data_IF_279546847317
#
_entry.id   IF_279546847317
#
_cell.length_a   1.000
_cell.length_b   1.000
_cell.length_c   1.000
_cell.angle_alpha   90.00
_cell.angle_beta   90.00
_cell.angle_gamma   90.00
#
_symmetry.space_group_name_H-M   'P 1'
#
loop_
_entity.id
_entity.type
_entity.pdbx_description
1 polymer ?
#
# COMPACT_ATOMS: atom_id res chain seq x y z
N UNK A 1 -0.15 -12.62 -22.05
CA UNK A 1 0.87 -13.84 -21.37
C UNK A 1 -0.22 -13.65 -20.26
N UNK A 2 0.17 -15.59 -19.81
CA UNK A 2 -0.81 -15.61 -18.79
C UNK A 2 0.12 -15.46 -17.49
N UNK A 3 -0.93 -15.00 -16.23
CA UNK A 3 -0.06 -15.72 -14.30
C UNK A 3 0.90 -16.56 -14.52
N UNK A 4 0.47 -17.53 -15.04
CA UNK A 4 1.33 -18.67 -14.86
C UNK A 4 2.58 -18.76 -15.29
N UNK A 5 2.27 -18.31 -16.27
CA UNK A 5 4.31 -18.09 -16.91
C UNK A 5 5.27 -16.79 -16.77
N UNK A 6 3.91 -15.89 -16.35
CA UNK A 6 5.02 -14.88 -15.30
C UNK A 6 5.38 -15.41 -14.10
N UNK A 7 4.95 -16.13 -13.53
CA UNK A 7 5.42 -16.50 -12.24
C UNK A 7 6.93 -17.39 -12.15
N UNK A 8 6.83 -17.84 -13.11
CA UNK A 8 7.99 -19.27 -13.23
C UNK A 8 9.13 -18.98 -14.29
N UNK A 9 9.29 -17.90 -14.56
CA UNK A 9 9.97 -16.68 -15.77
C UNK A 9 10.81 -15.57 -14.27
N UNK A 10 12.06 -15.44 -14.04
CA UNK A 10 12.21 -14.19 -13.02
C UNK A 10 12.60 -12.48 -13.87
N UNK A 11 11.85 -11.91 -13.50
CA UNK A 11 11.90 -10.35 -14.10
C UNK A 11 13.14 -9.67 -14.36
N UNK A 12 14.28 -9.92 -13.96
CA UNK A 12 15.57 -9.43 -14.88
C UNK A 12 15.62 -9.62 -16.27
N UNK A 13 14.89 -10.87 -16.83
CA UNK A 13 14.99 -11.65 -18.30
C UNK A 13 14.40 -10.86 -19.38
N UNK A 14 13.27 -10.10 -18.73
CA UNK A 14 12.16 -9.70 -19.95
C UNK A 14 12.50 -7.60 -19.77
N UNK A 15 12.53 -7.12 -20.98
CA UNK A 15 12.33 -5.84 -21.49
C UNK A 15 11.41 -5.05 -21.03
N UNK A 16 10.09 -5.93 -20.22
CA UNK A 16 8.54 -5.53 -20.25
C UNK A 16 8.66 -5.33 -18.76
N UNK A 17 9.22 -5.21 -17.38
CA UNK A 17 8.99 -4.64 -15.82
C UNK A 17 9.44 -3.54 -15.60
N UNK A 18 8.50 -3.35 -14.64
CA UNK A 18 9.01 -2.00 -14.28
C UNK A 18 9.28 -1.85 -13.13
N UNK A 19 10.09 -1.11 -12.33
CA UNK A 19 11.11 -1.31 -11.00
C UNK A 19 9.86 -0.43 -10.03
N UNK A 20 8.71 -1.49 -9.88
CA UNK A 20 7.70 -0.97 -8.60
C UNK A 20 8.90 -0.36 -7.02
N UNK A 21 9.30 -0.92 -6.61
CA UNK A 21 9.90 -1.26 -5.37
C UNK A 21 11.20 -1.27 -5.14
N UNK A 22 11.70 -0.22 -4.63
CA UNK A 22 13.49 -0.47 -4.21
C UNK A 22 13.92 -1.47 -3.33
N UNK A 23 15.03 -2.16 -3.19
CA UNK A 23 15.48 -3.13 -1.91
C UNK A 23 14.80 -3.00 -0.52
N UNK A 24 15.69 -1.02 0.07
CA UNK A 24 15.14 -0.36 1.36
C UNK A 24 13.50 -0.90 1.84
N UNK A 25 12.73 -0.46 0.52
CA UNK A 25 11.14 -0.59 1.09
C UNK A 25 10.86 -1.78 0.97
N UNK A 26 11.52 -2.47 0.26
CA UNK A 26 10.90 -4.13 0.79
C UNK A 26 11.49 -4.62 1.88
N UNK A 27 12.90 -4.15 2.44
CA UNK A 27 13.39 -4.73 3.90
C UNK A 27 12.74 -4.34 4.65
N UNK A 28 12.52 -2.67 4.98
CA UNK A 28 11.64 -2.02 5.91
C UNK A 28 10.09 -2.71 6.26
N UNK A 29 9.00 -3.20 4.58
CA UNK A 29 7.79 -3.82 4.68
C UNK A 29 8.38 -5.30 4.98
N UNK A 30 9.21 -6.38 5.24
CA UNK A 30 9.48 -7.09 5.68
C UNK A 30 9.70 -7.45 6.92
N UNK A 31 11.14 -6.65 7.40
CA UNK A 31 11.12 -6.31 8.93
C UNK A 31 10.07 -5.58 10.06
N UNK A 32 9.35 -4.72 9.24
CA UNK A 32 8.14 -4.41 10.15
C UNK A 32 6.86 -5.55 10.05
N UNK A 33 6.74 -6.10 9.10
CA UNK A 33 5.64 -7.11 8.98
C UNK A 33 6.13 -8.20 9.54
N UNK A 34 7.60 -8.74 9.68
CA UNK A 34 7.87 -10.33 10.63
C UNK A 34 7.63 -9.06 12.35
N UNK A 35 8.48 -7.90 12.86
CA UNK A 35 8.00 -7.64 13.85
C UNK A 35 6.50 -7.45 14.41
N UNK A 36 5.73 -6.72 13.79
CA UNK A 36 4.51 -6.38 14.12
C UNK A 36 3.83 -8.12 14.27
N UNK A 37 3.89 -9.03 13.39
CA UNK A 37 3.52 -10.57 13.34
C UNK A 37 4.17 -11.23 14.72
N UNK A 38 5.44 -11.04 15.29
CA UNK A 38 5.64 -11.08 16.47
C UNK A 38 4.80 -10.31 17.67
N UNK A 39 4.26 -9.26 18.01
CA UNK A 39 3.72 -8.52 18.67
C UNK A 39 2.10 -9.12 18.75
N UNK A 40 1.71 -9.41 17.42
CA UNK A 40 0.57 -9.67 17.33
C UNK A 40 0.21 -11.03 18.13
N UNK A 41 1.79 -12.11 17.77
CA UNK A 41 1.11 -13.19 18.16
C UNK A 41 1.45 -13.86 19.56
N UNK A 42 2.16 -12.59 20.45
CA UNK A 42 3.20 -12.54 21.77
C UNK A 42 1.66 -11.98 22.58
N UNK A 43 1.04 -11.25 21.53
CA UNK A 43 -0.49 -10.14 22.82
C UNK A 43 -1.11 -11.11 21.99
N UNK A 44 -1.54 -12.13 21.41
CA UNK A 44 -2.58 -13.31 21.55
C UNK A 44 -2.30 -14.12 22.97
N UNK A 45 -0.77 -14.62 23.22
CA UNK A 45 -0.61 -15.44 24.24
C UNK A 45 -1.22 -14.68 25.28
N UNK A 46 -0.51 -13.63 25.32
CA UNK A 46 -0.45 -13.25 26.79
C UNK A 46 -1.85 -12.19 27.04
N UNK A 47 -2.97 -12.68 26.15
CA UNK A 47 -4.39 -12.26 26.46
C UNK A 47 -5.33 -13.25 26.42
N UNK A 48 -4.75 -14.67 25.60
CA UNK A 48 -6.03 -15.35 26.27
C UNK A 48 -4.94 -16.80 27.04
N UNK A 49 -5.88 -16.87 28.42
CA UNK A 49 -5.57 -17.35 29.13
C UNK A 49 -5.28 -19.03 28.93
N UNK A 50 -5.91 -19.73 27.80
CA UNK A 50 -5.65 -20.93 27.15
C UNK A 50 -4.01 -21.13 26.68
N UNK A 51 -3.69 -20.20 25.99
CA UNK A 51 -2.46 -19.50 25.34
C UNK A 51 -1.42 -19.54 26.31
N UNK A 52 -2.02 -18.63 26.91
CA UNK A 52 -0.53 -17.89 28.24
C UNK A 52 0.12 -19.73 29.07
N UNK A 53 -0.95 -20.82 29.70
CA UNK A 53 -1.09 -21.76 30.35
C UNK A 53 0.01 -22.52 29.32
N UNK A 54 -0.49 -22.76 28.10
CA UNK A 54 0.19 -23.41 27.53
C UNK A 54 2.24 -23.44 26.66
N UNK A 55 2.57 -22.09 26.82
CA UNK A 55 3.62 -21.69 26.64
C UNK A 55 4.32 -21.41 28.29
N UNK A 56 3.41 -21.27 29.10
CA UNK A 56 4.39 -21.46 30.66
C UNK A 56 5.02 -20.14 31.45
N UNK A 57 5.65 -19.69 30.25
CA UNK A 57 6.46 -18.58 30.23
C UNK A 57 6.26 -17.13 29.80
N UNK A 58 5.62 -17.18 30.87
CA UNK A 58 4.91 -15.41 30.74
C UNK A 58 5.77 -14.18 30.66
N UNK A 59 6.38 -14.60 31.70
CA UNK A 59 7.97 -13.04 31.40
C UNK A 59 8.90 -12.90 30.34
N UNK A 60 8.90 -14.14 29.93
CA UNK A 60 9.92 -14.42 28.23
C UNK A 60 8.89 -13.76 27.25
N UNK A 61 7.66 -14.03 27.24
CA UNK A 61 6.93 -13.63 26.10
C UNK A 61 6.45 -12.16 25.91
N UNK A 62 6.41 -11.15 27.62
CA UNK A 62 6.72 -10.25 27.70
C UNK A 62 7.59 -9.62 27.68
N UNK A 63 8.71 -10.02 27.89
CA UNK A 63 10.25 -9.44 27.02
C UNK A 63 9.71 -9.31 25.76
N UNK A 64 9.41 -10.32 25.11
CA UNK A 64 9.44 -10.67 23.47
C UNK A 64 8.77 -9.64 23.11
N UNK A 65 7.85 -9.25 23.76
CA UNK A 65 6.62 -8.53 22.79
C UNK A 65 7.06 -6.93 23.31
N UNK A 66 7.70 -6.82 24.29
CA UNK A 66 8.31 -5.79 24.50
C UNK A 66 9.23 -4.96 23.61
N UNK A 67 10.20 -5.88 23.54
CA UNK A 67 11.30 -5.46 22.78
C UNK A 67 11.23 -5.78 21.18
N UNK A 68 10.32 -6.39 20.76
CA UNK A 68 9.52 -6.12 19.34
C UNK A 68 8.42 -4.48 19.01
N UNK A 69 8.03 -4.59 19.89
CA UNK A 69 7.39 -2.87 20.44
C UNK A 69 8.09 -1.98 20.09
N UNK A 70 9.13 -1.85 20.68
CA UNK A 70 10.32 -1.12 20.89
C UNK A 70 10.91 -1.04 19.43
N UNK A 71 11.50 -2.31 18.94
CA UNK A 71 11.99 -2.35 17.13
C UNK A 71 10.81 -1.97 16.13
N UNK A 72 9.52 -1.65 16.93
CA UNK A 72 8.70 -1.65 15.58
C UNK A 72 8.72 -0.42 14.65
N UNK A 73 9.36 0.95 14.97
CA UNK A 73 9.60 2.05 14.73
C UNK A 73 10.94 2.25 13.40
N UNK A 74 11.90 1.21 14.01
CA UNK A 74 13.90 1.11 13.67
C UNK A 74 13.99 1.24 12.07
N UNK A 75 13.08 -0.05 11.42
CA UNK A 75 13.03 -0.54 10.44
C UNK A 75 12.89 0.85 9.29
N UNK A 76 11.37 1.78 9.47
CA UNK A 76 11.14 2.59 9.14
C UNK A 76 11.84 4.01 9.15
N UNK A 77 13.15 4.24 10.26
CA UNK A 77 13.54 5.02 10.75
C UNK A 77 15.28 5.07 10.04
N UNK A 78 15.78 3.62 9.81
CA UNK A 78 16.19 3.29 8.77
C UNK A 78 16.48 3.24 7.45
N UNK A 79 15.37 3.39 7.13
CA UNK A 79 14.49 3.37 5.74
C UNK A 79 14.67 4.44 5.32
N UNK A 80 14.44 5.56 6.12
CA UNK A 80 14.21 6.87 6.00
C UNK A 80 15.74 7.90 5.76
N UNK A 81 16.93 7.57 6.06
CA UNK A 81 18.09 7.25 5.51
C UNK A 81 18.03 6.96 3.75
N UNK A 82 17.80 6.34 3.59
CA UNK A 82 17.04 6.05 1.93
C UNK A 82 16.45 6.96 1.12
N UNK A 83 16.98 7.83 -0.26
CA UNK A 83 15.96 8.58 -0.97
C UNK A 83 15.37 7.75 -1.74
N UNK A 84 14.67 6.85 -2.01
CA UNK A 84 14.15 5.99 -2.78
C UNK A 84 12.91 5.72 -1.78
N UNK A 85 13.44 5.11 -0.10
CA UNK A 85 12.25 5.32 0.50
C UNK A 85 11.53 6.53 0.85
N UNK A 86 12.35 7.24 0.98
CA UNK A 86 11.56 8.85 1.27
C UNK A 86 10.96 9.42 -0.50
N UNK A 87 11.30 8.68 -0.71
CA UNK A 87 9.99 8.70 -2.46
C UNK A 87 8.55 8.36 -2.07
N UNK A 88 8.93 6.96 -1.37
CA UNK A 88 7.59 6.26 -1.51
C UNK A 88 6.69 6.46 0.07
N UNK A 89 7.53 6.27 0.70
CA UNK A 89 6.66 7.63 1.96
C UNK A 89 6.28 8.94 1.81
N UNK A 90 6.69 9.66 0.94
CA UNK A 90 6.21 10.90 0.59
C UNK A 90 4.62 10.77 -0.50
N UNK A 91 4.61 9.79 -1.41
CA UNK A 91 3.78 9.45 -2.23
C UNK A 91 2.61 9.23 -1.38
N UNK A 92 2.95 7.99 -0.59
CA UNK A 92 2.02 7.37 0.68
C UNK A 92 1.55 8.18 1.50
N UNK A 93 2.05 9.57 1.89
CA UNK A 93 1.70 10.53 2.81
C UNK A 93 0.58 11.89 1.80
N UNK A 94 0.92 11.61 0.58
CA UNK A 94 0.04 12.56 -0.22
C UNK A 94 -1.39 12.21 -0.89
N UNK A 95 -1.91 12.50 0.11
CA UNK A 95 -3.68 12.25 0.17
C UNK A 95 -3.98 13.41 -1.12
N UNK A 96 -4.56 12.73 -1.75
CA UNK A 96 -5.09 13.50 -3.34
C UNK A 96 -6.78 13.54 -2.79
N UNK A 97 -7.57 14.81 -3.95
CA UNK A 97 -9.07 15.16 -3.90
C UNK A 97 -9.50 13.77 -4.14
N UNK A 98 -9.36 12.81 -5.34
CA UNK A 98 -9.50 11.71 -5.61
C UNK A 98 -9.69 10.57 -4.40
N UNK A 99 -8.46 10.59 -3.82
CA UNK A 99 -8.74 9.45 -2.52
C UNK A 99 -9.42 9.64 -1.76
N UNK A 100 -9.64 10.95 -1.50
CA UNK A 100 -10.66 11.75 -0.53
C UNK A 100 -12.15 11.55 -1.25
N UNK A 101 -12.78 11.27 -2.25
CA UNK A 101 -13.56 10.91 -2.80
C UNK A 101 -14.01 9.49 -2.42
N UNK A 102 -12.99 8.69 -2.91
CA UNK A 102 -13.15 7.26 -2.93
C UNK A 102 -13.24 6.58 -1.23
N UNK A 103 -12.60 7.50 -0.43
CA UNK A 103 -12.78 6.79 0.94
C UNK A 103 -14.92 7.30 1.70
N UNK A 104 -15.03 8.59 0.84
CA UNK A 104 -16.26 8.88 1.29
C UNK A 104 -17.39 8.27 0.66
N UNK A 105 -17.01 7.87 -0.13
CA UNK A 105 -17.58 6.59 -1.21
C UNK A 105 -17.97 5.52 -0.30
N UNK A 106 -16.60 4.97 0.00
CA UNK A 106 -16.80 3.18 0.58
C UNK A 106 -17.02 3.43 2.33
N UNK A 107 -16.71 4.60 3.10
CA UNK A 107 -16.42 4.75 4.10
C UNK A 107 -18.21 5.55 4.96
N UNK A 108 -18.52 5.74 3.53
CA UNK A 108 -20.12 6.76 4.08
C UNK A 108 -21.29 6.36 3.36
N UNK A 109 -22.05 5.28 4.14
CA UNK A 109 -23.42 4.30 3.64
C UNK A 109 -24.25 5.62 3.15
N UNK A 110 -24.31 6.75 3.56
CA UNK A 110 -25.63 7.80 3.39
C UNK A 110 -24.73 8.62 2.26
N UNK A 111 -23.75 8.65 1.50
CA UNK A 111 -23.44 9.35 0.65
C UNK A 111 -24.11 9.16 -0.85
N UNK A 112 -24.64 7.74 -1.26
CA UNK A 112 -25.31 7.40 -2.14
C UNK A 112 -27.13 8.31 -2.07
N UNK A 113 -27.59 8.14 -0.64
CA UNK A 113 -28.71 8.74 -0.53
C UNK A 113 -28.71 10.59 -0.68
N UNK A 114 -27.56 10.89 -0.26
CA UNK A 114 -27.07 12.40 -0.80
C UNK A 114 -27.10 12.59 -2.07
N UNK A 115 -26.55 12.42 -3.42
CA UNK A 115 -26.17 12.05 -4.21
C UNK A 115 -27.72 12.06 -4.74
N UNK A 116 -28.17 10.82 -4.80
CA UNK A 116 -29.77 10.70 -5.00
C UNK A 116 -30.58 12.14 -4.66
N UNK A 117 -30.46 13.08 -3.47
CA UNK A 117 -31.09 14.32 -3.27
C UNK A 117 -30.60 15.17 -4.09
N UNK A 118 -29.05 15.11 -4.23
CA UNK A 118 -28.86 16.59 -4.86
C UNK A 118 -28.66 16.18 -6.57
N UNK A 119 -29.32 15.11 -7.37
CA UNK A 119 -29.23 14.66 -8.79
C UNK A 119 -30.96 15.03 -9.20
N UNK A 120 -31.52 15.99 -8.09
CA UNK A 120 -32.40 16.39 -8.47
C UNK A 120 -33.61 15.59 -9.09
N UNK A 121 -35.02 16.02 -9.18
CA UNK A 121 -35.92 15.12 -9.78
C UNK A 121 -35.95 15.26 -11.35
N UNK A 122 -36.41 14.01 -12.04
CA UNK A 122 -35.90 13.96 -13.04
C UNK A 122 -36.32 14.93 -14.54
N UNK A 123 -37.28 15.58 -14.12
CA UNK A 123 -37.79 17.38 -15.09
C UNK A 123 -36.93 18.16 -14.83
N UNK A 124 -36.06 18.01 -14.04
CA UNK A 124 -34.84 19.25 -14.18
C UNK A 124 -34.05 18.47 -15.18
N UNK A 125 -33.76 17.80 -15.27
CA UNK A 125 -32.86 17.09 -16.32
C UNK A 125 -32.93 17.21 -18.27
N UNK A 126 -34.87 17.46 -17.85
CA UNK A 126 -35.58 17.69 -19.57
C UNK A 126 -34.75 18.73 -20.36
N UNK A 127 -34.18 19.71 -19.55
CA UNK A 127 -34.01 20.91 -20.24
C UNK A 127 -32.82 20.73 -21.54
N UNK A 128 -33.25 21.07 -22.60
CA UNK A 128 -32.27 20.77 -23.51
C UNK A 128 -31.30 21.45 -23.26
N UNK A 129 -29.81 20.96 -23.89
CA UNK A 129 -28.75 21.53 -23.85
C UNK A 129 -28.66 22.63 -25.15
N UNK A 130 -29.19 24.27 -24.58
CA UNK A 130 -28.74 25.32 -25.50
C UNK A 130 -27.29 25.07 -25.89
N UNK A 131 -27.23 24.62 -27.14
CA UNK A 131 -25.86 24.80 -27.91
C UNK A 131 -25.03 25.78 -27.81
N UNK A 132 -25.37 27.18 -27.49
CA UNK A 132 -24.52 27.66 -27.01
C UNK A 132 -23.25 28.13 -25.83
N UNK A 133 -23.58 26.62 -25.01
CA UNK A 133 -22.42 26.25 -24.02
C UNK A 133 -21.22 25.86 -24.12
N UNK A 134 -20.99 25.09 -25.88
CA UNK A 134 -19.59 25.09 -25.77
C UNK A 134 -18.66 25.77 -26.67
N UNK A 135 -18.39 26.74 -26.17
CA UNK A 135 -17.71 27.80 -26.65
C UNK A 135 -16.72 28.30 -25.67
N UNK A 136 -16.80 28.13 -24.43
CA UNK A 136 -16.21 28.71 -23.03
C UNK A 136 -15.86 28.21 -21.73
N UNK A 137 -15.34 26.68 -22.09
CA UNK A 137 -14.77 26.51 -20.88
C UNK A 137 -13.58 24.66 -21.54
N UNK A 138 -12.47 25.25 -21.94
CA UNK A 138 -10.92 24.48 -21.38
C UNK A 138 -11.19 23.72 -20.35
N UNK A 139 -12.21 22.95 -19.50
CA UNK A 139 -12.02 22.52 -18.70
C UNK A 139 -12.26 20.82 -18.82
N UNK A 140 -11.06 20.65 -18.15
CA UNK A 140 -10.26 18.88 -18.55
C UNK A 140 -11.59 18.11 -18.29
N UNK A 141 -11.51 17.70 -19.65
CA UNK A 141 -12.43 16.22 -19.51
C UNK A 141 -12.34 15.20 -18.30
N UNK A 142 -13.11 15.00 -17.52
CA UNK A 142 -13.22 14.52 -16.18
C UNK A 142 -13.80 13.24 -16.37
N UNK A 143 -13.19 12.65 -16.95
CA UNK A 143 -13.29 10.90 -17.27
C UNK A 143 -13.62 10.02 -15.86
N UNK A 144 -14.05 9.38 -15.40
CA UNK A 144 -14.41 8.42 -14.37
C UNK A 144 -13.45 8.43 -13.29
N UNK A 145 -13.52 9.39 -12.20
CA UNK A 145 -13.15 9.22 -11.02
C UNK A 145 -11.68 8.88 -10.87
N UNK A 146 -10.59 9.28 -11.28
CA UNK A 146 -9.27 9.75 -11.62
C UNK A 146 -7.90 9.39 -10.57
N UNK A 147 -8.69 7.40 -9.81
CA UNK A 147 -8.10 7.79 -8.40
C UNK A 147 -6.55 6.97 -8.95
N UNK A 148 -5.22 7.52 -8.41
CA UNK A 148 -3.94 6.44 -7.74
C UNK A 148 -2.92 6.85 -8.77
N UNK A 149 -1.74 7.40 -7.51
CA UNK A 149 -0.32 7.32 -7.94
C UNK A 149 -0.13 6.01 -7.90
N UNK A 150 1.60 5.44 -7.44
CA UNK A 150 1.78 4.08 -7.79
C UNK A 150 1.17 3.50 -6.46
N UNK A 151 0.38 4.04 -5.74
CA UNK A 151 -0.43 3.26 -4.53
C UNK A 151 -2.09 4.22 -4.57
N UNK A 152 -2.75 3.07 -4.32
CA UNK A 152 -4.70 3.45 -4.69
C UNK A 152 -4.45 3.87 -3.14
N UNK A 153 -5.49 4.38 -3.02
CA UNK A 153 -6.26 4.92 -1.76
C UNK A 153 -6.37 4.13 -0.39
N UNK A 154 -6.83 2.94 -0.06
CA UNK A 154 -6.98 1.94 -0.02
C UNK A 154 -5.38 1.49 0.66
N UNK A 155 -4.48 1.65 -0.18
CA UNK A 155 -3.39 1.35 -0.02
C UNK A 155 -2.30 2.38 1.46
N UNK A 156 -2.96 3.54 0.62
CA UNK A 156 -2.69 4.41 1.94
C UNK A 156 -2.98 4.97 2.92
N UNK A 157 -4.30 4.54 3.14
CA UNK A 157 -5.23 4.37 4.10
C UNK A 157 -4.49 3.93 5.21
N UNK A 158 -4.30 1.93 4.75
CA UNK A 158 -3.90 1.37 5.29
C UNK A 158 -2.51 1.16 6.55
N UNK A 159 -1.38 2.08 4.93
CA UNK A 159 -0.60 2.43 5.84
C UNK A 159 0.03 3.66 6.93
N UNK A 160 -1.44 4.77 6.97
CA UNK A 160 -1.27 5.68 7.21
C UNK A 160 -2.22 4.98 9.03
N UNK A 161 -2.73 4.06 9.01
CA UNK A 161 -3.61 3.41 10.05
C UNK A 161 -2.53 2.53 10.92
N UNK A 162 -1.58 1.65 10.13
CA UNK A 162 -0.44 0.91 10.76
C UNK A 162 0.36 1.91 11.47
N UNK A 163 0.84 3.01 10.61
CA UNK A 163 1.85 4.15 10.95
C UNK A 163 1.56 4.62 12.39
N UNK A 164 0.13 4.70 12.20
CA UNK A 164 -0.39 5.47 13.42
C UNK A 164 -0.40 4.84 14.65
N UNK A 165 -1.00 3.54 14.34
CA UNK A 165 -0.95 2.45 15.34
C UNK A 165 0.33 2.01 15.81
N UNK A 166 1.48 1.89 15.36
CA UNK A 166 2.54 1.88 15.71
C UNK A 166 2.62 2.54 17.06
N UNK A 167 2.49 4.01 16.85
CA UNK A 167 3.20 5.01 17.37
C UNK A 167 1.99 5.24 19.16
N UNK A 168 0.68 5.04 18.72
CA UNK A 168 -0.14 4.42 20.25
C UNK A 168 0.40 3.10 20.75
N UNK A 169 0.84 2.32 19.92
CA UNK A 169 1.15 1.07 20.61
C UNK A 169 2.78 1.61 21.71
N UNK A 170 3.30 2.68 21.40
CA UNK A 170 4.80 2.41 21.76
C UNK A 170 4.60 3.15 23.00
N UNK A 171 3.95 4.37 22.88
CA UNK A 171 3.70 5.27 23.84
C UNK A 171 2.27 4.44 25.00
N UNK A 172 1.58 3.92 24.61
CA UNK A 172 0.34 2.93 25.47
C UNK A 172 1.46 1.88 26.30
N UNK A 173 2.41 1.12 25.86
CA UNK A 173 3.19 0.09 26.17
C UNK A 173 4.26 0.59 26.89
N UNK A 174 4.96 1.85 26.89
CA UNK A 174 5.79 2.54 27.66
C UNK A 174 5.30 2.48 29.20
N UNK A 175 3.52 3.43 28.32
CA UNK A 175 3.13 3.69 30.13
C UNK A 175 2.67 2.12 30.88
N UNK A 176 2.46 1.26 30.03
CA UNK A 176 2.28 0.20 30.98
C UNK A 176 3.46 -0.87 31.57
N UNK A 177 4.63 -0.74 30.72
CA UNK A 177 6.00 -1.23 31.52
C UNK A 177 6.65 -0.31 32.51
N UNK A 178 6.46 1.09 32.35
CA UNK A 178 7.25 1.71 33.28
C UNK A 178 6.20 2.86 34.38
N UNK A 179 4.80 2.96 34.17
CA UNK A 179 4.34 3.18 34.70
C UNK A 179 3.95 3.36 36.12
N UNK A 180 4.38 2.08 36.78
CA UNK A 180 4.76 1.36 37.96
C UNK A 180 5.85 2.63 38.88
N UNK A 181 7.21 2.46 38.10
CA UNK A 181 8.53 2.80 38.21
C UNK A 181 8.36 4.21 38.16
N UNK A 182 8.01 4.59 37.30
CA UNK A 182 7.64 6.59 37.12
C UNK A 182 6.08 7.36 38.26
N UNK A 183 5.89 6.31 39.06
CA UNK A 183 4.73 6.35 39.95
C UNK A 183 3.43 7.38 39.20
N UNK A 184 3.29 6.55 37.43
CA UNK A 184 2.13 7.12 37.12
C UNK A 184 0.80 6.95 37.70
N UNK A 185 -0.51 8.24 37.52
CA UNK A 185 -1.70 7.62 38.27
C UNK A 185 -2.60 6.65 37.35
N UNK A 186 -3.13 6.08 38.54
CA UNK A 186 -3.70 4.67 37.87
C UNK A 186 -4.72 5.00 36.65
N UNK A 187 -5.29 5.84 36.91
CA UNK A 187 -6.06 6.95 35.36
C UNK A 187 -5.88 6.28 34.03
N UNK A 188 -4.37 7.01 33.91
CA UNK A 188 -3.71 6.48 33.11
C UNK A 188 -3.15 5.31 32.79
N UNK A 189 -2.74 4.66 33.13
CA UNK A 189 -2.35 3.02 33.23
C UNK A 189 -3.60 2.21 33.26
N UNK A 190 -4.61 2.43 33.61
CA UNK A 190 -5.63 1.77 33.22
C UNK A 190 -6.32 2.09 31.69
N UNK A 191 -5.85 3.55 31.68
CA UNK A 191 -6.51 4.31 29.99
C UNK A 191 -5.60 3.74 28.89
N UNK A 192 -4.21 3.67 29.45
CA UNK A 192 -3.06 3.19 28.33
C UNK A 192 -3.46 1.54 28.16
N UNK A 193 -3.54 0.42 29.02
CA UNK A 193 -4.10 -0.87 28.96
C UNK A 193 -5.70 -0.47 27.82
N UNK A 194 -6.25 -0.07 27.90
CA UNK A 194 -7.70 -0.36 27.44
C UNK A 194 -7.21 0.13 26.46
N UNK A 195 -6.83 1.31 25.80
CA UNK A 195 -6.25 1.72 24.41
C UNK A 195 -5.46 0.90 23.43
N UNK A 196 -4.38 -0.14 24.56
CA UNK A 196 -3.79 -0.84 23.71
C UNK A 196 -4.81 -2.25 23.52
N UNK A 197 -5.79 -2.67 24.42
CA UNK A 197 -5.89 -3.68 23.75
C UNK A 197 -7.23 -3.26 22.77
N UNK A 198 -7.78 -2.49 22.54
CA UNK A 198 -8.72 -2.22 21.76
C UNK A 198 -7.90 -1.93 20.26
N UNK A 199 -7.41 -1.57 20.54
CA UNK A 199 -6.11 -0.89 19.31
C UNK A 199 -5.52 -2.92 18.36
N UNK A 200 -5.05 -3.15 19.51
CA UNK A 200 -4.71 -4.54 18.99
C UNK A 200 -6.01 -5.64 17.87
N UNK A 201 -6.82 -4.97 18.78
CA UNK A 201 -8.24 -5.68 17.92
C UNK A 201 -8.49 -5.07 16.55
N UNK A 202 -8.55 -3.92 16.34
CA UNK A 202 -8.83 -3.61 15.23
C UNK A 202 -7.68 -3.35 14.84
N UNK A 203 -6.30 -3.37 14.54
CA UNK A 203 -5.12 -3.79 13.72
C UNK A 203 -5.03 -5.04 13.88
N UNK A 204 -5.46 -6.21 14.52
CA UNK A 204 -5.46 -7.71 14.42
C UNK A 204 -6.75 -7.86 12.52
N UNK A 205 -7.77 -7.01 12.88
CA UNK A 205 -8.60 -7.12 11.72
C UNK A 205 -7.91 -6.42 9.94
N UNK A 206 -7.46 -4.80 10.64
CA UNK A 206 -6.60 -4.50 9.94
C UNK A 206 -5.56 -5.40 8.98
N UNK A 207 -4.71 -6.02 9.45
CA UNK A 207 -3.65 -7.14 9.01
C UNK A 207 -4.25 -7.94 8.21
N UNK A 208 -5.29 -8.93 9.05
CA UNK A 208 -6.10 -9.71 8.65
C UNK A 208 -6.72 -9.49 6.95
N UNK A 209 -7.34 -8.14 6.87
CA UNK A 209 -7.70 -7.55 5.92
C UNK A 209 -6.81 -7.41 4.45
N UNK A 210 -5.65 -6.89 4.97
CA UNK A 210 -4.49 -6.68 4.13
C UNK A 210 -3.43 -7.92 4.11
N UNK A 211 -3.37 -8.70 4.73
CA UNK A 211 -3.13 -10.09 4.41
C UNK A 211 -3.90 -11.03 3.18
N UNK A 212 -5.09 -10.58 3.38
CA UNK A 212 -6.46 -11.35 2.52
C UNK A 212 -6.31 -11.02 1.03
N UNK A 213 -6.26 -9.26 1.01
CA UNK A 213 -6.23 -8.54 -0.23
C UNK A 213 -5.11 -9.26 -0.86
N UNK A 214 -4.00 -9.13 -0.10
CA UNK A 214 -2.30 -9.38 -0.92
C UNK A 214 -2.50 -11.30 -1.29
N UNK A 215 -3.14 -11.88 -0.88
CA UNK A 215 -3.21 -13.43 -0.93
C UNK A 215 -3.96 -13.35 -2.65
N UNK A 216 -5.17 -12.57 -3.04
CA UNK A 216 -5.64 -12.41 -4.27
C UNK A 216 -4.93 -12.28 -5.39
N UNK A 217 -3.56 -11.21 -4.97
CA UNK A 217 -2.72 -10.33 -6.35
C UNK A 217 -1.59 -11.71 -6.03
N UNK A 218 -1.13 -12.08 -6.44
CA UNK A 218 -0.20 -12.84 -6.60
C UNK A 218 0.70 -12.24 -7.63
N UNK A 219 0.58 -11.05 -8.29
CA UNK A 219 1.75 -10.15 -8.87
C UNK A 219 2.14 -8.65 -8.17
N UNK A 220 1.10 -8.60 -7.13
CA UNK A 220 1.51 -7.30 -6.53
C UNK A 220 2.85 -8.06 -5.55
N UNK A 221 2.14 -9.74 -4.73
CA UNK A 221 3.15 -10.31 -4.12
C UNK A 221 4.48 -10.60 -4.75
N UNK A 222 4.58 -10.65 -5.90
CA UNK A 222 5.76 -11.00 -6.28
C UNK A 222 6.70 -9.63 -6.84
N UNK A 223 5.98 -8.45 -7.34
CA UNK A 223 6.51 -7.44 -7.04
C UNK A 223 6.96 -6.88 -5.69
N UNK A 224 6.99 -7.17 -4.46
CA UNK A 224 6.79 -6.72 -3.17
C UNK A 224 8.16 -7.71 -2.25
N UNK A 225 8.68 -9.18 -3.07
CA UNK A 225 9.50 -9.90 -3.47
C UNK A 225 10.78 -9.36 -4.39
N UNK A 226 10.16 -9.32 -5.34
CA UNK A 226 11.62 -8.83 -6.23
C UNK A 226 11.78 -7.10 -6.53
N UNK A 227 10.44 -6.34 -6.06
CA UNK A 227 11.35 -4.82 -6.43
C UNK A 227 10.53 -4.66 -7.95
N UNK A 228 9.88 -5.69 -8.66
CA UNK A 228 9.59 -5.68 -10.24
C UNK A 228 8.18 -5.97 -10.14
N UNK A 229 7.09 -5.44 -11.22
CA UNK A 229 6.24 -5.82 -11.62
C UNK A 229 6.30 -5.84 -13.53
N UNK A 230 5.09 -6.46 -13.98
CA UNK A 230 5.07 -6.41 -15.39
C UNK A 230 4.27 -4.77 -15.85
N UNK A 231 4.55 -4.96 -17.18
CA UNK A 231 4.15 -3.39 -17.48
C UNK A 231 2.32 -3.59 -17.72
N UNK A 232 2.25 -5.03 -18.07
CA UNK A 232 0.20 -5.30 -18.20
C UNK A 232 0.10 -4.72 -17.06
N UNK A 233 0.01 -5.15 -15.85
CA UNK A 233 -0.74 -5.38 -14.32
C UNK A 233 -0.43 -3.42 -14.00
N UNK A 234 0.77 -3.22 -14.38
CA UNK A 234 0.75 -1.76 -13.76
C UNK A 234 -0.11 -1.05 -14.58
N UNK A 235 -0.44 -0.98 -15.92
CA UNK A 235 -1.36 -0.58 -16.69
C UNK A 235 -3.09 -0.72 -16.08
N UNK A 236 -3.26 -1.91 -15.93
CA UNK A 236 -4.48 -2.56 -15.47
C UNK A 236 -4.82 -1.85 -13.87
N UNK A 237 -3.48 -1.94 -12.95
CA UNK A 237 -4.18 -1.68 -11.58
C UNK A 237 -3.24 0.03 -11.16
N UNK A 238 -2.69 0.50 -11.95
CA UNK A 238 -1.98 1.31 -11.65
C UNK A 238 -1.95 2.65 -13.43
N UNK A 239 -3.06 2.58 -13.44
CA UNK A 239 -2.81 2.86 -15.33
C UNK A 239 -2.01 4.59 -15.01
N UNK A 240 -2.44 5.02 -14.32
CA UNK A 240 -1.58 6.97 -14.29
C UNK A 240 0.02 7.02 -13.81
N UNK A 241 0.72 5.64 -12.99
CA UNK A 241 1.68 5.76 -12.74
C UNK A 241 2.18 4.25 -13.69
N UNK A 242 1.85 3.83 -14.83
CA UNK A 242 2.24 2.93 -15.74
C UNK A 242 2.99 4.32 -16.89
N UNK A 243 1.77 5.11 -16.93
CA UNK A 243 2.07 6.08 -18.33
C UNK A 243 3.20 7.03 -17.82
N UNK A 244 3.74 7.06 -16.49
CA UNK A 244 4.78 7.81 -16.05
C UNK A 244 6.03 6.84 -15.82
N UNK A 245 5.93 6.01 -16.15
CA UNK A 245 7.19 4.90 -16.33
C UNK A 245 7.67 4.65 -17.20
N UNK A 246 9.22 5.03 -17.83
CA UNK A 246 9.56 5.13 -18.81
C UNK A 246 9.34 3.98 -19.98
N UNK A 247 9.51 4.05 -21.06
CA UNK A 247 9.41 3.14 -21.93
C UNK A 247 10.80 2.90 -22.20
N UNK A 248 10.87 1.52 -21.55
CA UNK A 248 12.07 1.29 -21.90
C UNK A 248 12.54 0.89 -23.45
N UNK A 249 13.17 2.41 -24.32
CA UNK A 249 13.09 1.73 -25.73
C UNK A 249 13.54 0.33 -26.08
N UNK A 250 13.05 -0.33 -26.67
CA UNK A 250 13.44 -1.26 -27.94
C UNK A 250 14.61 -1.70 -28.13
N UNK A 251 15.74 -1.75 -27.73
CA UNK A 251 17.10 -1.54 -28.01
C UNK A 251 17.25 -2.89 -28.67
N UNK A 252 16.38 -3.98 -28.90
CA UNK A 252 16.40 -5.12 -29.22
C UNK A 252 15.39 -4.82 -31.22
N UNK A 253 15.48 -3.76 -31.56
CA UNK A 253 15.02 -3.64 -32.94
C UNK A 253 16.44 -4.32 -33.70
N UNK A 254 16.64 -5.21 -34.11
CA UNK A 254 18.09 -5.30 -35.12
C UNK A 254 18.23 -4.26 -35.71
N UNK A 255 19.17 -3.42 -36.52
CA UNK A 255 19.09 -3.00 -37.25
C UNK A 255 19.37 -4.17 -38.15
N UNK A 256 18.50 -4.30 -38.77
CA UNK A 256 18.28 -4.94 -40.44
C UNK A 256 19.06 -4.20 -41.33
N UNK A 257 20.23 -4.35 -41.04
CA UNK A 257 21.31 -3.96 -42.24
C UNK A 257 20.17 -4.77 -43.85
N UNK A 258 19.43 -3.80 -44.13
CA UNK A 258 19.41 -4.03 -46.10
C UNK A 258 20.52 -3.84 -46.46
N UNK A 259 21.39 -4.71 -46.91
CA UNK A 259 22.28 -5.14 -48.09
C UNK A 259 23.16 -6.39 -48.24
N UNK A 260 21.87 -7.13 -48.46
CA UNK A 260 22.80 -8.74 -48.79
C UNK A 260 22.74 -8.21 -50.64
N UNK A 261 23.88 -8.51 -51.01
CA UNK A 261 24.28 -9.00 -52.12
C UNK A 261 23.35 -9.56 -53.67
N UNK A 262 22.84 -8.93 -54.04
CA UNK A 262 22.24 -9.94 -55.53
C UNK A 262 22.32 -8.53 -56.73
N UNK A 263 22.77 -9.03 -57.60
CA UNK A 263 23.95 -9.74 -58.37
C UNK A 263 24.01 -9.57 -59.34
N UNK A 264 25.28 -9.45 -60.12
CA UNK A 264 25.76 -9.89 -61.95
C UNK A 264 25.24 -8.53 -63.06
N UNK A 265 26.52 -7.81 -63.25
CA UNK A 265 26.23 -7.81 -64.80
C UNK A 265 27.61 -7.04 -64.88
N UNK A 266 28.41 -7.30 -65.52
CA UNK A 266 29.18 -6.78 -66.29
C UNK A 266 30.73 -7.01 -66.61
N UNK A 267 31.40 -7.96 -67.57
CA UNK A 267 32.42 -8.28 -67.63
C UNK A 267 32.33 -8.04 -68.94
N UNK A 268 33.50 -8.11 -70.24
CA UNK A 268 34.85 -8.09 -70.25
C UNK A 268 35.82 -6.86 -69.94
#
# INVERSE_FOLDING_TARGET
MSIGEYLRNPPASRGGDIRRFGPATRWVHRTTGLLFGVCLATAAILYLPALALLFGRRPLIMSIHLYCGLALPVPALLGWLTRGFRRDTTELNRFTAPDGAWLRARLLPFSEERRARQAGPAWARSGTPSSTARRGAGGHDQGPLTVGGKFNAGQKLYAAVVAGSILVFLGTGLVMYLGQDLHIPDRYRTGASFVHDLLAFGIFFTVCGHLWMASRDPVARAGMRTGYVPRWWARTEHPHWAALAPEDLDDDVPLASNGADQDSTALP
#
